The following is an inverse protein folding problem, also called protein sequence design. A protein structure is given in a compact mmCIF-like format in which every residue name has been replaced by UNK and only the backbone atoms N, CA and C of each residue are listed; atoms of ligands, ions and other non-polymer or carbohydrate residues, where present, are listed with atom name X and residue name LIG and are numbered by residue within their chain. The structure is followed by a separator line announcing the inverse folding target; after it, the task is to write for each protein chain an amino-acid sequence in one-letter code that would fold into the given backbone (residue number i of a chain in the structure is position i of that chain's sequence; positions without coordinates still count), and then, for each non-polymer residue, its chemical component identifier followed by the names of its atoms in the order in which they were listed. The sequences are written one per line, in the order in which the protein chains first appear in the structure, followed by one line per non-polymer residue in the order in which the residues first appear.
data_IF_011426623763
#
_entry.id   IF_011426623763
#
_cell.length_a   1.000
_cell.length_b   1.000
_cell.length_c   1.000
_cell.angle_alpha   90.00
_cell.angle_beta   90.00
_cell.angle_gamma   90.00
#
_symmetry.space_group_name_H-M   'P 1'
#
loop_
_entity.id
_entity.type
_entity.pdbx_description
1 polymer ?
#
# COMPACT_ATOMS: atom_id res chain seq x y z
N UNK A 1 -6.79 12.84 11.99
CA UNK A 1 -6.03 11.48 11.52
C UNK A 1 -6.19 10.52 12.41
N UNK A 2 -7.00 9.16 12.43
CA UNK A 2 -7.08 8.35 13.02
C UNK A 2 -5.93 7.47 14.22
N UNK A 3 -6.41 7.58 15.36
CA UNK A 3 -5.13 6.72 16.17
C UNK A 3 -5.12 5.37 15.76
N UNK A 4 -3.79 4.70 14.82
CA UNK A 4 -3.57 3.68 14.63
C UNK A 4 -2.05 4.06 13.78
N UNK A 5 -1.57 2.41 13.68
CA UNK A 5 -0.27 1.98 13.43
C UNK A 5 0.20 2.36 11.42
N UNK A 6 0.99 2.25 11.40
CA UNK A 6 1.41 2.66 10.16
C UNK A 6 2.35 1.76 9.52
N UNK A 7 2.05 0.94 8.77
CA UNK A 7 2.89 -1.01 8.34
C UNK A 7 3.09 -0.38 6.62
N UNK A 8 4.31 -0.80 6.43
CA UNK A 8 4.48 -0.77 5.30
C UNK A 8 4.60 -2.46 4.89
N UNK A 9 4.50 -2.55 3.74
CA UNK A 9 4.33 -3.95 2.87
C UNK A 9 4.91 -3.54 1.76
N UNK A 10 6.03 -4.60 1.77
CA UNK A 10 7.22 -4.82 0.32
C UNK A 10 7.03 -5.64 0.07
N UNK A 11 6.48 -6.03 -1.23
CA UNK A 11 7.11 -7.11 -2.51
C UNK A 11 8.93 -7.14 -2.52
N UNK A 12 9.42 -8.57 -2.35
CA UNK A 12 10.60 -9.15 -2.96
C UNK A 12 10.89 -9.62 -4.12
N UNK A 13 9.61 -9.91 -4.42
CA UNK A 13 10.17 -10.95 -5.91
C UNK A 13 9.84 -10.09 -7.25
N UNK A 14 10.43 -10.52 -8.30
CA UNK A 14 10.55 -10.33 -9.35
C UNK A 14 9.92 -10.59 -10.43
N UNK A 15 9.40 -10.42 -11.36
CA UNK A 15 8.37 -11.11 -12.61
C UNK A 15 8.34 -12.75 -12.80
N UNK A 16 9.29 -13.60 -12.49
CA UNK A 16 9.83 -14.05 -12.97
C UNK A 16 10.61 -15.47 -11.36
N UNK A 17 9.77 -14.36 -10.03
CA UNK A 17 9.92 -15.20 -9.08
C UNK A 17 11.67 -15.33 -8.50
N UNK A 18 12.56 -14.33 -9.05
CA UNK A 18 13.86 -14.15 -8.76
C UNK A 18 13.52 -12.76 -7.21
N UNK A 19 14.42 -12.13 -6.68
CA UNK A 19 14.70 -11.29 -6.13
C UNK A 19 14.90 -9.69 -6.62
N UNK A 20 13.16 -8.89 -6.09
CA UNK A 20 13.43 -7.61 -6.84
C UNK A 20 14.32 -6.56 -5.99
N UNK A 21 15.09 -6.53 -6.74
CA UNK A 21 16.12 -5.53 -6.01
C UNK A 21 16.05 -4.20 -5.56
N UNK A 22 14.96 -3.34 -6.47
CA UNK A 22 14.32 -2.14 -6.08
C UNK A 22 13.51 -2.67 -4.33
N UNK A 23 12.73 -3.64 -4.68
CA UNK A 23 12.26 -3.84 -3.14
C UNK A 23 12.91 -4.27 -2.00
N UNK A 24 14.34 -4.98 -2.03
CA UNK A 24 15.46 -5.24 -1.36
C UNK A 24 16.44 -3.98 -1.38
N UNK A 25 16.38 -2.83 -1.84
CA UNK A 25 16.98 -1.84 -1.81
C UNK A 25 16.32 -0.81 -0.44
N UNK A 26 14.73 -0.93 -0.71
CA UNK A 26 13.99 0.16 -0.31
C UNK A 26 13.75 -0.68 1.12
N UNK A 27 13.70 -2.28 1.30
CA UNK A 27 13.61 -2.77 2.10
C UNK A 27 15.05 -2.28 3.38
N UNK A 28 16.12 -1.99 2.63
CA UNK A 28 17.67 -2.17 3.94
C UNK A 28 16.80 -0.79 4.04
N UNK A 29 16.20 0.16 3.53
CA UNK A 29 16.05 1.75 3.91
C UNK A 29 14.55 1.98 4.78
N UNK A 30 14.06 0.89 5.43
CA UNK A 30 12.71 1.11 5.26
C UNK A 30 12.09 0.41 6.97
N UNK A 31 12.52 0.89 7.92
CA UNK A 31 12.51 0.54 9.48
C UNK A 31 11.48 -0.25 10.17
N UNK A 32 11.48 -1.50 10.34
CA UNK A 32 9.80 -2.25 10.70
C UNK A 32 8.71 -2.35 9.42
N UNK A 33 9.10 -2.49 8.42
CA UNK A 33 8.40 -3.09 7.11
C UNK A 33 8.01 -4.96 7.67
N UNK A 34 6.94 -5.20 6.85
CA UNK A 34 6.68 -6.61 6.43
C UNK A 34 6.80 -7.22 4.77
N UNK A 35 7.48 -8.08 4.86
CA UNK A 35 7.90 -8.44 3.54
C UNK A 35 6.98 -9.29 2.57
N UNK A 36 6.87 -9.46 1.56
CA UNK A 36 5.75 -10.74 0.68
C UNK A 36 6.37 -11.05 -0.21
N UNK A 37 5.44 -12.58 -0.98
CA UNK A 37 5.97 -12.93 -2.07
C UNK A 37 4.84 -13.13 -2.49
N UNK A 38 3.77 -13.20 -2.26
CA UNK A 38 2.31 -13.15 -2.67
C UNK A 38 1.05 -12.77 -2.25
N UNK A 39 -0.12 -13.19 -2.45
CA UNK A 39 -1.42 -11.89 -1.71
C UNK A 39 -1.78 -13.02 -0.37
N UNK A 40 -1.38 -14.04 -0.19
CA UNK A 40 -1.45 -14.89 1.12
C UNK A 40 -0.67 -14.51 2.08
N UNK A 41 0.79 -14.36 1.45
CA UNK A 41 1.93 -14.14 2.22
C UNK A 41 1.68 -11.95 2.55
N UNK A 42 1.44 -11.49 2.19
CA UNK A 42 1.08 -10.16 1.94
C UNK A 42 0.06 -9.53 3.04
N UNK A 43 -1.09 -10.65 3.18
CA UNK A 43 -1.88 -10.19 4.15
C UNK A 43 -1.36 -11.23 5.37
N UNK A 44 -1.15 -12.05 5.21
CA UNK A 44 -0.17 -12.72 6.85
C UNK A 44 0.66 -12.13 7.47
N UNK A 45 1.07 -11.15 6.87
CA UNK A 45 2.55 -10.31 7.22
C UNK A 45 2.21 -9.27 8.26
N UNK A 46 1.15 -8.97 7.09
CA UNK A 46 0.56 -7.34 7.91
C UNK A 46 0.00 -7.78 9.36
N UNK A 47 -0.98 -8.77 8.93
CA UNK A 47 -1.89 -9.58 10.44
C UNK A 47 -1.29 -9.62 11.41
N UNK A 48 0.21 -10.34 11.39
CA UNK A 48 1.32 -10.31 11.89
C UNK A 48 2.12 -9.42 12.93
N UNK A 49 1.70 -8.49 11.94
CA UNK A 49 2.58 -7.41 12.04
C UNK A 49 1.73 -6.43 13.48
N UNK A 50 0.63 -6.18 12.55
CA UNK A 50 -0.51 -5.12 13.27
C UNK A 50 -1.46 -6.04 14.93
N UNK A 51 -1.08 -7.49 14.65
CA UNK A 51 -1.85 -8.35 15.77
C UNK A 51 -3.09 -7.69 15.96
N UNK A 52 -3.89 -7.14 17.08
CA UNK A 52 -4.85 -6.44 17.93
C UNK A 52 -4.68 -5.15 17.34
N UNK A 53 -3.83 -4.62 17.22
CA UNK A 53 -4.09 -2.98 16.90
C UNK A 53 -4.58 -2.70 15.42
N UNK A 54 -4.81 -1.35 15.32
CA UNK A 54 -5.70 -0.98 14.25
C UNK A 54 -4.66 -0.07 13.44
N UNK A 55 -4.85 -0.34 12.11
CA UNK A 55 -3.58 0.63 10.79
C UNK A 55 -4.63 1.78 10.73
N UNK A 56 -4.05 2.99 10.92
CA UNK A 56 -4.34 4.25 9.99
C UNK A 56 -3.74 4.39 9.04
N UNK A 57 -2.70 3.75 7.99
CA UNK A 57 -1.93 3.99 6.93
C UNK A 57 -1.50 2.39 6.89
N UNK A 58 -1.72 1.95 5.17
CA UNK A 58 -1.01 0.94 4.93
C UNK A 58 -0.01 1.41 3.87
N UNK A 59 0.85 1.25 3.15
CA UNK A 59 2.42 1.59 2.20
C UNK A 59 1.64 0.02 1.61
N UNK A 60 1.82 -0.07 0.19
CA UNK A 60 2.11 -1.50 -0.10
C UNK A 60 2.29 -1.19 -1.51
N UNK A 61 4.27 -1.25 -1.31
CA UNK A 61 4.92 -1.20 -2.08
C UNK A 61 5.15 -2.87 -3.12
N UNK A 62 4.83 -2.40 -4.39
CA UNK A 62 4.59 -3.38 -5.48
C UNK A 62 5.14 -3.10 -6.99
N UNK A 63 5.06 -3.30 -7.74
CA UNK A 63 5.29 -3.66 -9.43
C UNK A 63 3.90 -3.20 -9.84
N UNK A 64 3.79 -2.09 -11.04
CA UNK A 64 2.45 -1.66 -11.42
C UNK A 64 2.52 -1.37 -12.25
N UNK A 65 1.47 -1.26 -13.35
CA UNK A 65 1.02 -0.56 -14.56
C UNK A 65 -0.39 -0.27 -15.28
N UNK A 66 -0.74 0.59 -15.34
CA UNK A 66 -2.08 1.14 -16.02
C UNK A 66 -3.31 -0.32 -15.60
N UNK A 67 -2.37 -1.37 -16.02
CA UNK A 67 -3.71 -2.98 -15.78
C UNK A 67 -3.63 -3.21 -14.87
N UNK A 68 -2.98 -2.91 -14.22
CA UNK A 68 -3.08 -3.68 -12.18
C UNK A 68 -2.00 -3.25 -11.63
N UNK A 69 -1.57 -4.47 -10.63
CA UNK A 69 -0.49 -4.60 -9.59
C UNK A 69 -0.20 -6.15 -9.02
N UNK A 70 1.13 -5.75 -8.78
CA UNK A 70 1.71 -7.25 -8.51
C UNK A 70 2.07 -7.10 -7.35
N UNK A 71 0.98 -7.94 -6.39
CA UNK A 71 1.18 -8.71 -4.76
C UNK A 71 2.01 -9.85 -4.93
N UNK A 72 3.86 -10.16 -5.18
CA UNK A 72 4.81 -10.78 -5.86
C UNK A 72 3.90 -12.28 -6.75
N UNK A 73 4.13 -13.12 -6.43
CA UNK A 73 3.60 -14.22 -7.67
C UNK A 73 2.40 -13.48 -8.33
N UNK A 74 0.98 -12.89 -7.87
CA UNK A 74 0.04 -12.74 -8.02
C UNK A 74 -0.46 -11.16 -8.66
N UNK A 75 -1.11 -11.64 -9.77
CA UNK A 75 -1.13 -10.29 -10.69
C UNK A 75 -2.44 -10.11 -10.12
N UNK A 76 -3.11 -8.35 -9.61
CA UNK A 76 -4.16 -7.79 -8.96
C UNK A 76 -4.71 -7.02 -10.46
N UNK A 77 -5.72 -7.71 -10.91
CA UNK A 77 -6.07 -6.42 -11.64
C UNK A 77 -7.88 -6.28 -11.40
N UNK A 78 -8.13 -5.42 -12.29
CA UNK A 78 -9.90 -5.24 -11.91
C UNK A 78 -10.60 -6.22 -12.15
N UNK A 79 -9.94 -7.37 -12.82
CA UNK A 79 -10.66 -8.91 -13.18
C UNK A 79 -10.24 -9.47 -12.17
N UNK A 80 -9.10 -9.61 -11.55
CA UNK A 80 -8.92 -10.86 -10.90
C UNK A 80 -8.62 -10.60 -9.50
N UNK A 81 -9.20 -9.41 -9.32
CA UNK A 81 -9.48 -8.71 -7.74
C UNK A 81 -10.69 -9.84 -7.03
N UNK A 82 -11.81 -10.29 -7.85
CA UNK A 82 -12.39 -10.95 -7.32
C UNK A 82 -12.02 -12.54 -6.80
N UNK A 83 -10.69 -12.76 -7.33
CA UNK A 83 -10.29 -14.45 -6.90
C UNK A 83 -9.39 -13.95 -5.22
N UNK A 84 -9.31 -12.78 -4.98
CA UNK A 84 -8.23 -12.35 -4.34
C UNK A 84 -8.89 -11.63 -3.37
N UNK A 85 -10.14 -11.19 -3.57
CA UNK A 85 -11.36 -10.65 -2.40
C UNK A 85 -11.20 -11.17 -1.32
N UNK A 86 -11.29 -12.11 -0.81
CA UNK A 86 -11.84 -12.56 0.55
C UNK A 86 -10.45 -12.79 1.30
N UNK A 87 -9.08 -12.86 0.66
CA UNK A 87 -7.83 -12.77 1.32
C UNK A 87 -7.81 -11.13 1.43
N UNK A 88 -7.65 -10.38 0.96
CA UNK A 88 -7.82 -8.87 1.23
C UNK A 88 -8.69 -8.31 2.45
N UNK A 89 -9.96 -9.24 2.41
CA UNK A 89 -10.85 -8.62 3.55
C UNK A 89 -10.70 -8.99 4.87
N UNK A 90 -9.65 -9.70 4.78
CA UNK A 90 -9.15 -9.97 6.44
C UNK A 90 -8.22 -8.88 7.15
N UNK A 91 -8.00 -7.93 5.99
CA UNK A 91 -7.65 -6.66 7.06
C UNK A 91 -8.43 -5.67 7.03
N UNK A 92 -9.81 -6.10 6.88
CA UNK A 92 -10.91 -4.43 6.60
C UNK A 92 -10.97 -4.54 8.12
N UNK A 93 -11.34 -5.27 8.89
CA UNK A 93 -11.82 -5.03 10.60
C UNK A 93 -10.46 -4.20 11.40
N UNK A 94 -9.10 -4.39 10.72
CA UNK A 94 -7.42 -3.74 11.22
C UNK A 94 -7.55 -2.30 10.89
N UNK A 95 -8.53 -2.11 9.81
CA UNK A 95 -8.32 -0.42 9.62
C UNK A 95 -9.03 0.63 10.47
N UNK A 96 -8.17 1.66 11.05
CA UNK A 96 -9.15 3.06 12.01
C UNK A 96 -10.09 3.57 10.91
N UNK A 97 -10.69 3.86 11.58
CA UNK A 97 -11.95 4.94 11.17
C UNK A 97 -10.68 6.02 10.23
N UNK A 98 -11.39 6.69 8.64
CA UNK A 98 -10.10 7.30 8.03
C UNK A 98 -8.77 6.68 7.76
N UNK A 99 -8.53 5.59 7.90
CA UNK A 99 -7.05 4.89 7.55
C UNK A 99 -7.08 5.46 5.84
N UNK A 100 -5.88 5.31 5.50
CA UNK A 100 -5.24 5.50 4.17
C UNK A 100 -4.83 4.02 3.59
N UNK A 101 -4.62 3.82 2.63
CA UNK A 101 -3.95 3.08 1.88
C UNK A 101 -3.15 3.37 0.66
N UNK A 102 -1.95 3.91 0.88
CA UNK A 102 -0.86 4.14 -0.33
C UNK A 102 -0.17 2.69 -1.41
N UNK A 103 -0.99 2.78 -2.70
CA UNK A 103 -0.33 1.56 -3.68
C UNK A 103 0.98 2.61 -4.23
N UNK A 104 2.04 1.97 -4.02
CA UNK A 104 3.11 2.45 -4.16
C UNK A 104 3.65 1.63 -5.37
N UNK A 105 2.84 1.88 -6.77
CA UNK A 105 3.12 1.20 -7.65
C UNK A 105 3.01 2.19 -9.13
N UNK A 106 4.06 1.77 -9.81
CA UNK A 106 3.77 2.70 -11.69
C UNK A 106 2.61 2.51 -11.73
N UNK A 107 2.03 3.76 -12.13
CA UNK A 107 0.92 3.96 -13.21
C UNK A 107 -0.09 3.12 -12.79
N UNK A 108 -0.31 2.59 -11.24
CA UNK A 108 -1.66 1.67 -10.99
C UNK A 108 -2.66 2.89 -10.67
N UNK A 109 -2.83 4.04 -10.80
CA UNK A 109 -2.94 5.35 -10.34
C UNK A 109 -4.41 5.49 -11.57
N UNK A 110 -4.11 4.64 -12.87
CA UNK A 110 -4.94 4.78 -13.68
C UNK A 110 -5.85 3.33 -14.16
N UNK A 111 -5.96 2.95 -13.23
CA UNK A 111 -6.73 2.11 -12.75
C UNK A 111 -7.31 2.31 -11.91
N UNK A 112 -8.69 2.90 -12.11
CA UNK A 112 -9.47 3.67 -11.65
C UNK A 112 -10.77 2.45 -10.79
N UNK A 113 -10.93 1.22 -11.84
CA UNK A 113 -11.77 0.32 -11.39
C UNK A 113 -10.89 -0.47 -10.43
N UNK A 114 -10.02 -0.51 -10.42
CA UNK A 114 -8.98 -1.33 -9.53
C UNK A 114 -9.11 -0.80 -7.95
N UNK A 115 -8.62 0.43 -8.12
CA UNK A 115 -8.37 1.53 -7.16
C UNK A 115 -9.90 1.27 -6.12
N UNK A 116 -11.08 1.29 -6.88
CA UNK A 116 -12.61 1.20 -6.25
C UNK A 116 -12.85 0.46 -5.89
N UNK A 117 -12.34 -0.65 -6.27
CA UNK A 117 -12.66 -2.65 -5.72
C UNK A 117 -12.06 -2.45 -3.90
N UNK A 118 -10.80 -2.00 -4.36
CA UNK A 118 -9.83 -1.67 -2.75
C UNK A 118 -10.84 -0.57 -2.11
N UNK A 119 -10.92 0.56 -2.44
CA UNK A 119 -11.98 1.08 -1.76
C UNK A 119 -13.07 0.40 -1.27
N UNK A 120 -13.77 0.05 -1.88
CA UNK A 120 -15.10 -0.67 -1.50
C UNK A 120 -15.06 -1.96 -0.42
N UNK A 121 -13.76 -2.43 -0.61
CA UNK A 121 -12.83 -3.42 0.12
C UNK A 121 -13.01 -2.90 1.79
N UNK A 122 -12.21 -1.85 2.00
CA UNK A 122 -11.49 -1.50 3.07
C UNK A 122 -12.38 -0.51 3.97
N UNK A 123 -13.23 0.10 2.78
CA UNK A 123 -13.40 1.78 3.16
C UNK A 123 -12.56 2.63 3.71
N UNK A 124 -11.71 2.68 3.17
CA UNK A 124 -10.19 3.66 3.49
C UNK A 124 -10.34 4.48 2.29
N UNK A 125 -9.14 5.48 2.65
CA UNK A 125 -8.77 6.33 1.45
C UNK A 125 -7.84 5.53 0.45
N UNK A 126 -7.91 5.89 -0.44
CA UNK A 126 -6.99 4.98 -1.29
C UNK A 126 -6.09 6.36 -2.17
N UNK A 127 -4.44 5.81 -2.55
CA UNK A 127 -3.95 7.01 -2.55
C UNK A 127 -2.99 5.82 -4.09
N UNK A 128 -2.32 6.39 -5.17
CA UNK A 128 -1.87 5.98 -6.25
C UNK A 128 -1.25 6.44 -7.23
N UNK A 129 0.09 6.11 -7.54
CA UNK A 129 0.78 6.90 -8.60
C UNK A 129 0.37 7.00 -10.11
N UNK A 130 -0.21 7.81 -10.85
CA UNK A 130 -0.54 7.97 -12.53
C UNK A 130 0.83 7.91 -13.33
N UNK A 131 1.66 8.25 -12.56
CA UNK A 131 3.34 7.87 -13.46
C UNK A 131 4.34 7.19 -13.28
N UNK A 132 5.76 7.42 -13.36
CA UNK A 132 6.01 6.38 -12.73
C UNK A 132 6.68 6.64 -11.75
N UNK A 133 6.80 5.52 -10.80
CA UNK A 133 6.97 5.50 -9.25
C UNK A 133 8.18 5.07 -8.87
N UNK A 134 9.08 5.95 -7.88
CA UNK A 134 10.18 5.96 -7.61
C UNK A 134 10.69 5.69 -6.21
N UNK A 135 10.15 4.25 -6.13
CA UNK A 135 9.90 4.26 -4.36
C UNK A 135 10.82 4.66 -3.29
N UNK A 136 11.91 4.12 -4.20
CA UNK A 136 13.51 4.87 -3.16
C UNK A 136 13.85 6.02 -3.37
N UNK A 137 13.02 7.22 -3.99
CA UNK A 137 12.67 8.49 -3.73
C UNK A 137 11.39 8.87 -3.04
N UNK A 138 10.39 7.93 -2.81
CA UNK A 138 8.85 8.61 -2.63
C UNK A 138 8.74 9.11 -4.01
N UNK A 139 8.65 9.29 -4.76
CA UNK A 139 8.17 10.18 -5.87
C UNK A 139 7.49 9.85 -7.00
N UNK A 140 6.41 10.35 -7.15
CA UNK A 140 5.72 9.61 -8.67
C UNK A 140 6.33 10.61 -9.73
N UNK A 141 6.69 10.72 -10.94
CA UNK A 141 6.81 11.58 -11.96
C UNK A 141 5.48 12.00 -12.46
N UNK A 142 4.26 11.88 -12.03
CA UNK A 142 3.26 12.03 -12.89
C UNK A 142 1.80 12.72 -11.44
N UNK A 143 0.83 12.91 -11.68
CA UNK A 143 -0.53 12.99 -10.63
C UNK A 143 -0.52 11.66 -9.86
N UNK A 144 -1.10 11.72 -8.90
CA UNK A 144 -1.76 11.17 -7.88
C UNK A 144 -3.00 10.79 -7.81
N UNK A 145 -3.82 9.46 -8.59
CA UNK A 145 -5.52 9.25 -8.34
C UNK A 145 -5.44 9.59 -6.51
N UNK A 146 -6.65 9.91 -6.46
CA UNK A 146 -6.56 9.87 -4.75
C UNK A 146 -8.53 9.63 -5.07
N UNK A 147 -8.78 8.58 -4.01
CA UNK A 147 -10.14 8.10 -3.40
C UNK A 147 -10.15 7.98 -1.99
N UNK A 148 -10.80 9.44 -1.64
CA UNK A 148 -10.88 10.29 -0.38
C UNK A 148 -12.13 8.79 0.70
N UNK A 149 -11.87 8.65 2.24
CA UNK A 149 -12.25 7.73 2.66
C UNK A 149 -14.13 8.10 2.32
N UNK A 150 -14.73 9.21 2.20
CA UNK A 150 -15.93 9.84 2.01
C UNK A 150 -16.26 9.09 0.69
N UNK A 151 -15.16 8.64 -0.40
CA UNK A 151 -15.57 8.09 -1.71
C UNK A 151 -15.40 9.32 -2.89
N UNK A 152 -15.12 10.36 -2.35
CA UNK A 152 -14.81 11.76 -3.48
C UNK A 152 -13.36 11.43 -3.97
N UNK A 153 -13.15 11.11 -5.45
CA UNK A 153 -12.39 10.87 -6.01
C UNK A 153 -11.57 12.39 -6.68
N UNK A 154 -10.19 12.43 -6.69
CA UNK A 154 -9.92 13.60 -7.19
C UNK A 154 -8.61 13.08 -7.55
N UNK A 155 -7.57 14.27 -8.92
CA UNK A 155 -5.96 13.76 -9.09
C UNK A 155 -5.72 15.19 -8.95
N UNK A 156 -4.53 14.80 -7.91
CA UNK A 156 -3.63 15.73 -7.59
C UNK A 156 -1.67 15.76 -8.15
N UNK A 157 -1.28 16.67 -8.29
CA UNK A 157 0.13 16.49 -8.42
C UNK A 157 0.49 16.32 -7.08
N UNK A 158 0.27 16.25 -5.83
CA UNK A 158 1.28 15.74 -4.77
C UNK A 158 0.21 14.87 -3.83
N UNK A 159 1.03 13.91 -3.63
CA UNK A 159 0.45 12.98 -2.28
C UNK A 159 -0.28 14.12 -0.91
N UNK A 160 -0.93 13.55 -0.46
CA UNK A 160 -1.24 14.11 0.33
C UNK A 160 -0.46 13.66 1.67
N UNK A 161 -0.11 15.04 2.30
CA UNK A 161 1.02 15.28 3.41
C UNK A 161 1.30 14.00 4.54
N UNK A 162 -0.23 13.23 4.95
CA UNK A 162 -0.22 12.55 5.71
C UNK A 162 -0.04 10.74 4.84
N UNK A 163 -0.18 10.78 3.92
CA UNK A 163 -0.18 9.98 3.56
C UNK A 163 1.26 9.41 2.79
N UNK A 164 2.17 10.34 2.67
CA UNK A 164 3.79 10.60 1.91
C UNK A 164 4.58 9.96 3.00
N UNK A 165 5.59 8.97 2.51
CA UNK A 165 6.64 8.79 3.19
C UNK A 165 7.58 9.61 4.33
N UNK A 166 7.27 9.26 5.41
CA UNK A 166 7.95 10.08 6.25
C UNK A 166 8.78 9.31 7.65
N UNK A 167 10.37 9.79 7.62
CA UNK A 167 11.26 8.69 8.31
C UNK A 167 11.20 9.36 9.64
N UNK A 168 10.97 10.27 9.72
CA UNK A 168 10.84 11.01 10.88
C UNK A 168 9.91 11.03 11.76
N UNK A 169 8.35 10.91 11.18
CA UNK A 169 6.88 10.29 12.16
C UNK A 169 7.07 8.97 12.07
N UNK A 170 7.74 7.81 11.42
CA UNK A 170 7.91 6.51 11.72
C UNK A 170 9.02 6.33 12.68
N UNK A 171 10.13 6.72 12.68
CA UNK A 171 11.02 7.10 14.21
C UNK A 171 10.26 7.11 15.13
N UNK A 172 9.78 8.52 15.71
CA UNK A 172 8.48 9.04 16.34
C UNK A 172 7.63 7.76 16.88
N UNK A 173 7.14 7.03 15.78
CA UNK A 173 6.28 6.32 16.27
C UNK A 173 6.71 4.99 16.54
N UNK A 174 7.71 4.28 16.04
CA UNK A 174 8.07 3.16 16.84
C UNK A 174 9.07 3.72 18.25
N UNK A 175 9.33 4.50 18.32
CA UNK A 175 9.94 5.17 19.96
C UNK A 175 8.70 4.96 20.92
N UNK A 176 7.37 5.67 20.33
CA UNK A 176 6.09 5.77 21.54
C UNK A 176 5.33 4.60 21.48
N UNK A 177 5.63 3.68 20.52
CA UNK A 177 4.65 2.26 20.57
C UNK A 177 5.38 1.21 21.14
N UNK A 178 6.64 1.38 21.87
CA UNK A 178 7.13 0.46 22.69
C UNK A 178 7.42 0.78 24.16
N UNK A 179 6.85 2.16 24.41
CA UNK A 179 6.85 2.71 25.71
C UNK A 179 5.09 2.63 25.97
#
# INVERSE_FOLDING_TARGET
MGFGEEVYAIDETTANGGVDYVGWIESAITIGEVNFTNVDTFVSAVLSHIGPRFMSLLHIQVHGSPSGARFGANWVSDTTFPTYRARFARLTSHFSQNAWVDLRACNVGQNLTLMRQFHGLWGVGIVAGRGRQNNVLDMNMGRYQIIHPDGREETSIFCPPWVKYDAGRRMAREITSRL
#
